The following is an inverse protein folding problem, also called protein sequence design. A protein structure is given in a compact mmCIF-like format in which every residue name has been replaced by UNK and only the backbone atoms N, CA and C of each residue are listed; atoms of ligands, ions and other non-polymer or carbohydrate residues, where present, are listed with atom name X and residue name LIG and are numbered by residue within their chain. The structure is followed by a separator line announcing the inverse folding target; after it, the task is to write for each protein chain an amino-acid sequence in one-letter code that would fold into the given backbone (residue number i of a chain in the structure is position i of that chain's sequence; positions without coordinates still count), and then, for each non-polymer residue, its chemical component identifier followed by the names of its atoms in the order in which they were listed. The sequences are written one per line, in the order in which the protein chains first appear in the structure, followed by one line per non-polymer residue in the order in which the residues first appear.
data_IF_452884441723
#
_entry.id   IF_452884441723
#
_cell.length_a   1.000
_cell.length_b   1.000
_cell.length_c   1.000
_cell.angle_alpha   90.00
_cell.angle_beta   90.00
_cell.angle_gamma   90.00
#
_symmetry.space_group_name_H-M   'P 1'
#
loop_
_entity.id
_entity.type
_entity.pdbx_description
1 polymer ?
#
# COMPACT_ATOMS: atom_id res chain seq x y z
N UNK A 1 -13.08 -20.77 37.83
CA UNK A 1 -14.00 -20.93 36.34
C UNK A 1 -13.57 -19.78 35.57
N UNK A 2 -13.90 -18.45 36.20
CA UNK A 2 -13.89 -17.36 35.00
C UNK A 2 -12.51 -17.10 34.82
N UNK A 3 -11.43 -17.08 36.06
CA UNK A 3 -9.91 -17.44 35.14
C UNK A 3 -9.23 -18.27 33.87
N UNK A 4 -9.94 -19.34 34.63
CA UNK A 4 -9.88 -20.46 33.05
C UNK A 4 -10.19 -19.75 31.69
N UNK A 5 -11.55 -19.34 31.96
CA UNK A 5 -12.28 -19.00 30.08
C UNK A 5 -11.46 -17.83 29.67
N UNK A 6 -10.99 -17.14 31.53
CA UNK A 6 -10.00 -15.67 30.57
C UNK A 6 -9.04 -15.78 29.89
N UNK A 7 -7.76 -17.29 30.48
CA UNK A 7 -6.46 -17.70 30.02
C UNK A 7 -6.96 -18.26 28.41
N UNK A 8 -8.26 -18.89 27.94
CA UNK A 8 -8.57 -19.72 27.07
C UNK A 8 -8.61 -18.54 26.03
N UNK A 9 -9.16 -17.43 26.67
CA UNK A 9 -9.66 -16.43 25.30
C UNK A 9 -8.63 -15.71 25.40
N UNK A 10 -7.39 -15.29 26.25
CA UNK A 10 -6.07 -14.24 25.89
C UNK A 10 -5.28 -15.20 25.37
N UNK A 11 -5.22 -16.73 25.53
CA UNK A 11 -4.65 -17.12 24.24
C UNK A 11 -4.65 -17.33 22.99
N UNK A 12 -6.00 -17.47 22.90
CA UNK A 12 -6.87 -17.21 21.60
C UNK A 12 -6.40 -16.00 20.73
N UNK A 13 -6.39 -14.69 21.54
CA UNK A 13 -6.60 -13.52 21.02
C UNK A 13 -4.92 -13.24 20.66
N UNK A 14 -4.14 -13.92 21.51
CA UNK A 14 -2.80 -13.48 21.04
C UNK A 14 -2.54 -14.66 19.86
N UNK A 15 -2.88 -15.47 19.51
CA UNK A 15 -2.76 -16.19 18.28
C UNK A 15 -3.34 -15.62 17.00
N UNK A 16 -4.38 -14.57 16.92
CA UNK A 16 -5.21 -14.04 15.87
C UNK A 16 -4.28 -12.93 16.04
N UNK A 17 -3.88 -12.18 16.77
CA UNK A 17 -2.76 -11.11 16.73
C UNK A 17 -1.63 -11.65 15.97
N UNK A 18 -1.00 -11.98 16.51
CA UNK A 18 0.52 -13.20 15.94
C UNK A 18 0.52 -13.44 13.93
N UNK A 19 -1.20 -14.06 14.04
CA UNK A 19 -1.44 -14.46 12.25
C UNK A 19 -1.38 -12.84 11.89
N UNK A 20 -1.68 -11.55 12.54
CA UNK A 20 -2.03 -10.36 11.65
C UNK A 20 -0.66 -9.42 11.72
N UNK A 21 0.49 -10.27 12.05
CA UNK A 21 1.44 -9.46 12.55
C UNK A 21 2.36 -9.40 10.69
N UNK A 22 2.22 -7.78 10.42
CA UNK A 22 2.80 -7.49 9.21
C UNK A 22 4.78 -7.82 9.17
N UNK A 23 5.42 -7.96 10.34
CA UNK A 23 6.78 -8.40 10.35
C UNK A 23 7.50 -9.27 11.06
N UNK A 24 8.32 -9.88 11.30
CA UNK A 24 8.94 -11.04 11.67
C UNK A 24 7.44 -11.83 12.02
N UNK A 25 7.24 -12.59 10.53
CA UNK A 25 5.99 -13.74 10.63
C UNK A 25 6.68 -14.89 11.15
N UNK A 26 7.60 -15.33 10.75
CA UNK A 26 7.85 -17.34 11.13
C UNK A 26 8.22 -16.19 12.90
N UNK A 27 8.71 -16.35 13.83
CA UNK A 27 8.62 -15.78 15.14
C UNK A 27 7.17 -15.81 15.76
N UNK A 28 6.36 -14.92 15.16
CA UNK A 28 4.95 -14.21 15.59
C UNK A 28 4.10 -15.37 15.20
N UNK A 29 4.56 -16.19 14.47
CA UNK A 29 3.66 -17.65 14.19
C UNK A 29 3.91 -18.48 14.94
N UNK A 30 5.21 -18.72 15.06
CA UNK A 30 5.58 -19.88 16.12
C UNK A 30 5.20 -19.42 17.42
N UNK A 31 5.36 -18.03 17.81
CA UNK A 31 4.48 -17.95 19.41
C UNK A 31 2.91 -18.50 19.26
N UNK A 32 2.37 -17.93 18.31
CA UNK A 32 0.82 -18.03 18.02
C UNK A 32 0.68 -19.20 18.56
N UNK A 33 1.31 -20.43 17.14
CA UNK A 33 1.12 -21.55 17.42
C UNK A 33 1.47 -22.27 19.06
N UNK A 34 2.46 -21.97 19.91
CA UNK A 34 3.15 -22.63 20.95
C UNK A 34 1.61 -22.46 21.98
N UNK A 35 1.26 -21.29 21.80
CA UNK A 35 0.20 -20.80 22.76
C UNK A 35 -1.01 -21.01 22.63
N UNK A 36 -1.01 -21.25 21.30
CA UNK A 36 -2.59 -22.34 20.66
C UNK A 36 -2.26 -23.95 21.54
N UNK A 37 -0.83 -24.35 21.04
CA UNK A 37 -0.80 -25.97 21.73
C UNK A 37 -0.96 -25.75 23.39
N UNK A 38 -0.88 -24.45 23.95
CA UNK A 38 -0.75 -24.39 25.47
C UNK A 38 -2.04 -24.56 26.34
N UNK A 39 -2.90 -23.48 25.86
CA UNK A 39 -4.16 -23.85 25.93
C UNK A 39 -4.96 -24.66 25.86
N UNK A 40 -4.67 -25.66 24.93
CA UNK A 40 -5.48 -26.84 23.98
C UNK A 40 -5.99 -27.77 25.51
N UNK A 41 -5.19 -27.98 26.18
CA UNK A 41 -5.41 -28.81 27.50
C UNK A 41 -6.32 -28.05 28.77
N UNK A 42 -6.25 -26.56 28.57
CA UNK A 42 -6.84 -26.14 29.46
C UNK A 42 -8.86 -26.15 28.72
N UNK A 43 -8.68 -25.68 27.75
CA UNK A 43 -10.00 -26.05 26.96
C UNK A 43 -10.66 -27.61 26.84
N UNK A 44 -9.84 -28.30 27.05
CA UNK A 44 -10.35 -29.41 27.73
C UNK A 44 -10.54 -29.56 29.13
N UNK A 45 -10.12 -28.21 29.74
CA UNK A 45 -10.66 -28.74 31.19
C UNK A 45 -11.68 -28.16 31.31
N UNK A 46 -12.17 -27.29 30.42
CA UNK A 46 -12.67 -26.02 30.64
C UNK A 46 -14.33 -26.84 30.12
N UNK A 47 -13.88 -27.72 28.84
CA UNK A 47 -14.98 -28.79 28.35
C UNK A 47 -16.07 -29.49 29.34
N UNK A 48 -14.87 -30.03 30.23
CA UNK A 48 -15.18 -31.22 30.89
C UNK A 48 -16.29 -31.08 32.19
N UNK A 49 -16.32 -30.01 32.17
CA UNK A 49 -17.24 -29.34 33.73
C UNK A 49 -16.76 -29.62 34.82
N UNK A 50 -17.55 -29.11 35.67
CA UNK A 50 -17.03 -29.02 37.37
C UNK A 50 -16.56 -30.62 37.68
N UNK A 51 -15.37 -30.51 37.30
CA UNK A 51 -13.83 -31.44 38.50
C UNK A 51 -13.75 -30.63 39.51
N UNK A 52 -13.30 -31.04 40.52
CA UNK A 52 -13.08 -30.25 41.91
C UNK A 52 -12.54 -28.87 41.77
N UNK A 53 -12.50 -28.27 42.97
CA UNK A 53 -12.17 -26.80 43.27
C UNK A 53 -10.87 -26.78 42.68
N UNK A 54 -10.11 -25.65 41.93
CA UNK A 54 -8.65 -25.56 41.61
C UNK A 54 -8.18 -25.55 43.03
N UNK A 55 -7.13 -26.33 43.58
CA UNK A 55 -6.90 -26.39 44.26
C UNK A 55 -5.29 -24.99 44.34
N UNK A 56 -5.03 -24.45 45.74
CA UNK A 56 -4.32 -23.31 45.32
C UNK A 56 -3.11 -23.26 44.65
N UNK A 57 -2.33 -24.34 44.55
CA UNK A 57 -1.10 -24.38 43.55
C UNK A 57 -1.69 -24.23 42.58
N UNK A 58 -2.41 -25.02 42.01
CA UNK A 58 -3.28 -24.93 40.78
C UNK A 58 -3.23 -23.98 40.30
N UNK A 59 -4.07 -22.85 41.03
CA UNK A 59 -4.62 -21.14 40.67
C UNK A 59 -3.59 -20.42 40.90
N UNK A 60 -2.60 -20.44 41.56
CA UNK A 60 -1.40 -20.00 41.70
C UNK A 60 -0.73 -20.15 40.06
N UNK A 61 -0.45 -21.18 39.91
CA UNK A 61 -0.01 -21.93 38.36
C UNK A 61 -0.47 -20.80 37.15
N UNK A 62 -1.63 -21.40 37.50
CA UNK A 62 -2.88 -20.77 36.17
C UNK A 62 -2.69 -19.03 36.34
N UNK A 63 -2.19 -18.33 37.48
CA UNK A 63 -1.49 -16.91 37.35
C UNK A 63 -0.56 -16.51 37.11
N UNK A 64 0.53 -17.37 37.24
CA UNK A 64 1.96 -17.08 36.75
C UNK A 64 1.29 -17.41 35.10
N UNK A 65 0.61 -18.26 34.49
CA UNK A 65 0.78 -18.28 33.12
C UNK A 65 -0.19 -17.62 32.62
N UNK A 66 -1.37 -16.72 33.30
CA UNK A 66 -1.91 -16.20 32.63
C UNK A 66 -0.97 -14.59 32.44
N UNK A 67 -0.05 -14.27 33.54
CA UNK A 67 0.63 -13.42 33.58
C UNK A 67 1.94 -13.32 32.17
N UNK A 68 2.47 -14.58 32.35
CA UNK A 68 3.12 -14.54 31.05
C UNK A 68 2.37 -14.29 29.58
N UNK A 69 1.42 -14.83 29.48
CA UNK A 69 0.00 -14.37 28.37
C UNK A 69 0.17 -13.21 28.08
N UNK A 70 -0.11 -12.23 29.77
CA UNK A 70 -0.09 -10.54 29.52
C UNK A 70 0.96 -10.20 28.89
N UNK A 71 2.19 -11.02 28.99
CA UNK A 71 3.02 -10.13 28.82
C UNK A 71 3.69 -10.60 27.24
N UNK A 72 3.83 -11.53 26.77
CA UNK A 72 3.66 -12.24 25.49
C UNK A 72 3.11 -11.21 24.69
N UNK A 73 1.32 -10.99 25.04
CA UNK A 73 0.65 -9.54 24.30
C UNK A 73 1.01 -8.29 24.29
N UNK A 74 1.58 -8.03 25.23
CA UNK A 74 2.71 -6.51 25.56
C UNK A 74 3.11 -6.55 24.30
N UNK A 75 4.28 -7.63 24.47
CA UNK A 75 5.11 -7.61 23.72
C UNK A 75 4.79 -7.69 21.60
N UNK A 76 4.11 -8.59 21.99
CA UNK A 76 3.27 -8.71 20.04
C UNK A 76 3.05 -6.76 20.61
N UNK A 77 2.27 -6.05 20.93
CA UNK A 77 1.29 -4.76 20.66
C UNK A 77 2.91 -3.95 20.63
N UNK A 78 3.91 -4.14 21.45
CA UNK A 78 5.16 -3.66 21.07
C UNK A 78 6.11 -3.57 19.79
N UNK A 79 5.94 -4.63 19.21
CA UNK A 79 6.21 -5.14 18.07
C UNK A 79 5.52 -4.93 16.70
N UNK A 80 4.60 -4.58 17.00
CA UNK A 80 3.25 -3.88 16.07
C UNK A 80 3.81 -3.11 15.32
N UNK A 81 4.58 -2.21 16.26
CA UNK A 81 5.26 -0.83 15.05
C UNK A 81 6.68 -1.23 14.84
N UNK A 82 6.57 -0.81 13.60
CA UNK A 82 8.02 -1.13 12.57
C UNK A 82 8.98 -0.68 13.17
N UNK A 83 9.04 0.84 13.44
CA UNK A 83 10.09 1.61 14.67
C UNK A 83 10.99 0.82 15.44
N UNK A 84 9.98 -0.09 16.19
CA UNK A 84 10.00 -0.60 17.50
C UNK A 84 11.23 -2.06 17.11
N UNK A 85 10.60 -2.71 15.75
CA UNK A 85 11.13 -3.87 15.48
C UNK A 85 12.31 -3.59 14.80
N UNK A 86 12.61 -2.93 14.38
CA UNK A 86 13.73 -2.23 13.57
C UNK A 86 14.82 -1.91 14.47
N UNK A 87 14.61 -1.26 15.78
CA UNK A 87 15.77 -0.57 16.85
C UNK A 87 15.90 -1.62 17.34
N UNK A 88 14.93 -2.63 17.86
CA UNK A 88 15.02 -4.40 18.35
C UNK A 88 16.05 -5.23 17.46
N UNK A 89 15.50 -5.20 16.35
CA UNK A 89 16.30 -5.71 15.11
C UNK A 89 17.97 -4.94 14.88
N UNK A 90 17.94 -4.05 15.42
CA UNK A 90 19.66 -3.57 14.83
C UNK A 90 20.49 -3.26 16.35
N UNK A 91 19.93 -3.77 17.32
CA UNK A 91 20.12 -3.78 18.87
C UNK A 91 20.64 -4.95 19.20
N UNK A 92 19.97 -5.84 19.35
CA UNK A 92 19.47 -7.53 19.68
C UNK A 92 20.74 -8.19 18.80
N UNK A 93 21.56 -9.40 19.74
CA UNK A 93 22.30 -9.84 18.51
C UNK A 93 21.99 -11.01 18.56
N UNK A 94 20.74 -12.19 18.76
CA UNK A 94 20.39 -13.42 18.80
C UNK A 94 18.98 -12.84 17.48
N UNK A 95 18.73 -11.55 17.37
CA UNK A 95 17.55 -11.37 16.84
C UNK A 95 16.33 -11.80 17.00
N UNK A 96 16.17 -12.57 18.07
CA UNK A 96 15.17 -13.41 18.82
C UNK A 96 14.31 -12.49 19.08
N UNK A 97 13.00 -12.03 19.11
CA UNK A 97 12.08 -10.98 19.51
C UNK A 97 11.71 -11.67 21.00
N UNK A 98 11.17 -12.97 20.80
CA UNK A 98 10.04 -13.31 21.90
C UNK A 98 10.97 -14.23 23.13
N UNK A 99 12.63 -13.95 23.42
CA UNK A 99 13.18 -14.78 23.85
C UNK A 99 12.87 -14.82 25.29
N UNK A 100 12.79 -13.84 26.27
CA UNK A 100 12.34 -13.96 27.53
C UNK A 100 10.64 -14.37 27.78
N UNK A 101 10.02 -14.24 27.04
CA UNK A 101 8.51 -14.76 26.57
C UNK A 101 8.49 -15.78 26.74
N UNK A 102 9.30 -16.15 25.52
CA UNK A 102 9.55 -17.74 24.97
C UNK A 102 9.86 -18.90 26.00
N UNK A 103 11.15 -18.20 26.90
CA UNK A 103 11.46 -18.58 28.18
C UNK A 103 10.57 -18.81 29.24
N UNK A 104 9.85 -17.70 29.36
CA UNK A 104 9.24 -17.47 30.87
C UNK A 104 7.75 -18.26 30.60
N UNK A 105 7.30 -18.61 29.52
CA UNK A 105 6.34 -19.36 28.87
C UNK A 105 6.58 -21.09 28.83
N UNK A 106 7.34 -21.63 28.38
CA UNK A 106 8.08 -22.45 29.04
C UNK A 106 8.33 -23.23 30.43
N UNK A 107 8.73 -22.28 31.00
CA UNK A 107 9.24 -22.11 32.49
C UNK A 107 7.15 -22.55 33.24
N UNK A 108 6.91 -21.73 32.95
CA UNK A 108 5.29 -21.42 34.02
C UNK A 108 4.78 -22.41 32.86
N UNK A 109 4.88 -23.29 32.11
CA UNK A 109 4.28 -24.40 31.71
C UNK A 109 4.48 -25.52 32.76
N UNK A 110 5.66 -25.93 32.45
CA UNK A 110 6.57 -27.25 32.79
C UNK A 110 5.45 -27.48 34.31
N UNK A 111 5.68 -26.14 34.72
CA UNK A 111 5.17 -26.26 36.30
C UNK A 111 3.15 -26.34 36.23
N UNK A 112 2.44 -25.74 35.58
CA UNK A 112 1.00 -25.90 35.09
C UNK A 112 0.61 -26.96 34.80
N UNK A 113 1.83 -28.01 34.12
CA UNK A 113 1.28 -29.00 33.06
C UNK A 113 1.48 -30.27 34.15
N UNK A 114 2.56 -30.00 34.82
CA UNK A 114 2.32 -31.12 35.95
C UNK A 114 1.64 -31.31 36.73
N UNK A 115 0.72 -29.96 37.73
CA UNK A 115 -0.17 -29.71 38.38
C UNK A 115 -1.62 -30.51 37.44
N UNK A 116 -2.04 -29.75 36.16
CA UNK A 116 -2.73 -30.34 34.93
C UNK A 116 -2.81 -32.39 35.41
N UNK A 117 -1.59 -32.98 34.76
CA UNK A 117 -1.26 -34.07 34.86
C UNK A 117 -1.86 -34.29 36.42
N UNK A 118 -1.26 -34.57 37.65
CA UNK A 118 -1.38 -35.02 38.90
C UNK A 118 -3.29 -34.72 39.19
N UNK A 119 -3.70 -33.36 39.19
CA UNK A 119 -4.68 -32.91 39.86
C UNK A 119 -5.56 -33.30 38.80
N UNK A 120 -5.73 -33.16 38.00
CA UNK A 120 -6.88 -32.99 37.09
C UNK A 120 -7.06 -34.14 35.98
N UNK A 121 -5.71 -35.31 36.17
CA UNK A 121 -5.14 -36.48 34.99
C UNK A 121 -5.17 -36.09 33.70
N UNK A 122 -5.19 -35.25 33.03
CA UNK A 122 -5.05 -34.44 31.90
C UNK A 122 -4.16 -34.92 31.35
N UNK A 123 -4.13 -35.72 30.09
CA UNK A 123 -2.85 -35.85 29.04
C UNK A 123 -2.68 -34.96 28.65
N UNK A 124 -1.18 -34.45 28.69
CA UNK A 124 -0.16 -33.36 27.99
C UNK A 124 0.65 -33.37 27.10
N UNK A 125 0.57 -32.79 25.81
CA UNK A 125 1.66 -33.40 25.22
C UNK A 125 2.93 -32.90 25.02
N UNK A 126 3.81 -33.87 24.84
CA UNK A 126 5.42 -33.52 24.94
C UNK A 126 5.78 -32.22 24.15
N UNK A 127 4.99 -31.94 22.83
CA UNK A 127 4.96 -30.75 22.27
C UNK A 127 5.94 -29.22 23.38
N UNK A 128 4.73 -29.16 24.35
CA UNK A 128 4.35 -28.45 25.02
C UNK A 128 5.60 -27.87 25.71
N UNK A 129 6.76 -29.19 26.11
CA UNK A 129 7.58 -29.39 27.19
C UNK A 129 8.62 -28.34 26.85
N UNK A 130 8.60 -27.29 25.33
CA UNK A 130 9.65 -26.39 25.22
C UNK A 130 11.03 -26.79 24.64
N UNK A 131 11.51 -28.31 24.54
CA UNK A 131 12.87 -28.70 24.34
C UNK A 131 13.53 -28.15 23.06
N UNK A 132 13.09 -28.39 22.04
CA UNK A 132 13.27 -27.81 21.04
C UNK A 132 13.13 -26.19 20.16
N UNK A 133 12.79 -25.41 21.50
CA UNK A 133 12.01 -23.85 20.92
C UNK A 133 13.17 -23.06 21.08
N UNK A 134 14.17 -22.99 21.82
CA UNK A 134 15.77 -22.28 21.64
C UNK A 134 16.17 -22.32 20.05
N UNK A 135 16.16 -23.40 19.70
CA UNK A 135 17.06 -23.87 17.96
C UNK A 135 15.62 -23.39 17.14
N UNK A 136 14.25 -23.39 17.47
CA UNK A 136 13.14 -22.97 16.37
C UNK A 136 13.01 -21.58 17.03
N UNK A 137 13.73 -20.66 17.59
CA UNK A 137 13.40 -19.70 17.91
C UNK A 137 14.57 -18.88 17.05
N UNK A 138 15.92 -19.64 17.03
CA UNK A 138 17.13 -19.11 16.21
C UNK A 138 17.13 -19.08 14.78
N UNK A 139 16.41 -20.50 14.38
CA UNK A 139 16.04 -20.67 13.25
C UNK A 139 15.14 -19.43 12.05
N UNK A 140 13.70 -19.46 12.73
CA UNK A 140 12.52 -18.30 12.59
C UNK A 140 13.42 -16.90 13.07
N UNK A 141 14.05 -16.31 13.45
CA UNK A 141 15.03 -15.44 13.67
C UNK A 141 15.86 -15.12 12.50
N UNK A 142 16.61 -16.27 11.79
CA UNK A 142 17.50 -15.87 10.76
C UNK A 142 16.58 -15.74 9.60
N UNK A 143 15.82 -16.18 9.58
CA UNK A 143 14.93 -16.40 8.35
C UNK A 143 13.89 -14.81 8.55
N UNK A 144 13.68 -14.37 9.46
CA UNK A 144 12.70 -13.37 9.39
C UNK A 144 13.93 -12.43 9.36
N UNK A 145 15.12 -12.02 10.07
CA UNK A 145 16.41 -10.68 10.14
C UNK A 145 16.65 -11.19 8.00
N UNK A 146 16.67 -12.14 7.54
CA UNK A 146 17.13 -11.96 6.08
C UNK A 146 16.14 -11.18 5.43
N UNK A 147 14.45 -11.64 5.58
CA UNK A 147 13.25 -11.17 4.81
C UNK A 147 13.04 -9.78 5.31
N UNK A 148 13.67 -9.18 6.66
CA UNK A 148 13.65 -7.59 6.81
C UNK A 148 14.54 -6.89 6.28
N UNK A 149 15.60 -7.65 6.29
CA UNK A 149 17.02 -6.86 5.39
C UNK A 149 16.37 -6.69 3.86
N UNK A 150 15.69 -7.64 3.36
CA UNK A 150 15.27 -7.38 1.72
C UNK A 150 14.62 -6.65 1.89
N UNK A 151 13.37 -6.09 2.65
CA UNK A 151 12.12 -5.39 2.78
C UNK A 151 13.16 -3.43 2.52
N UNK A 152 13.93 -3.43 3.73
CA UNK A 152 14.87 -2.53 4.21
C UNK A 152 15.81 -1.99 3.12
N UNK A 153 16.69 -2.70 2.13
CA UNK A 153 17.07 -2.77 0.77
C UNK A 153 16.14 -2.26 -0.26
N UNK A 154 15.14 -2.35 -0.48
CA UNK A 154 14.02 -2.33 -1.53
C UNK A 154 13.77 -1.11 -1.18
N UNK A 155 13.04 -0.52 -0.45
CA UNK A 155 12.95 0.76 0.84
C UNK A 155 13.73 1.92 0.21
N UNK A 156 15.36 1.47 0.30
CA UNK A 156 16.16 2.14 0.04
C UNK A 156 17.00 2.40 -1.16
N UNK A 157 16.09 1.63 -1.73
CA UNK A 157 16.35 1.45 -3.67
C UNK A 157 15.14 2.95 -3.91
N UNK A 158 14.25 2.13 -3.77
CA UNK A 158 12.78 3.23 -4.24
C UNK A 158 13.11 4.94 -3.87
N UNK A 159 13.68 4.88 -2.12
CA UNK A 159 13.59 5.86 -2.03
C UNK A 159 14.54 6.76 -2.79
N UNK A 160 16.05 6.35 -2.90
CA UNK A 160 16.41 6.28 -3.86
C UNK A 160 16.35 7.18 -5.09
N UNK A 161 15.20 6.30 -5.81
CA UNK A 161 14.78 6.76 -6.87
C UNK A 161 13.44 7.96 -7.16
N UNK A 162 13.09 8.09 -5.87
CA UNK A 162 11.88 8.87 -6.31
C UNK A 162 13.16 10.33 -5.48
N UNK A 163 14.14 10.29 -5.08
CA UNK A 163 14.64 11.44 -4.48
C UNK A 163 15.33 11.88 -6.38
N UNK A 164 15.29 10.99 -7.04
CA UNK A 164 16.39 11.34 -8.45
C UNK A 164 15.00 11.85 -9.35
N UNK A 165 13.94 11.09 -9.12
CA UNK A 165 13.06 11.82 -9.99
C UNK A 165 12.39 13.22 -9.73
N UNK A 166 12.69 13.48 -8.10
CA UNK A 166 12.08 14.71 -7.88
C UNK A 166 13.00 15.60 -8.13
N UNK A 167 14.32 15.54 -8.15
CA UNK A 167 15.80 16.73 -8.64
C UNK A 167 15.28 16.84 -10.72
N UNK A 168 15.07 15.73 -10.89
CA UNK A 168 14.73 15.63 -12.20
C UNK A 168 13.56 16.27 -12.96
N UNK A 169 12.39 16.52 -11.95
CA UNK A 169 11.10 17.33 -12.06
C UNK A 169 11.58 18.53 -11.98
N UNK A 170 12.19 19.27 -10.76
CA UNK A 170 12.82 20.44 -10.87
C UNK A 170 13.53 21.17 -12.02
N UNK A 171 14.85 19.90 -12.53
CA UNK A 171 15.70 20.59 -13.79
C UNK A 171 14.39 20.94 -14.71
N UNK A 172 13.53 19.84 -14.95
CA UNK A 172 12.52 19.71 -16.28
C UNK A 172 11.66 21.16 -16.62
N UNK A 173 11.32 21.54 -14.79
CA UNK A 173 10.52 23.03 -14.20
C UNK A 173 11.42 24.42 -14.77
N UNK A 174 12.67 24.03 -14.43
CA UNK A 174 13.31 25.12 -14.47
C UNK A 174 13.86 25.20 -16.08
N UNK A 175 14.25 24.54 -16.81
CA UNK A 175 14.42 24.55 -17.88
C UNK A 175 12.95 24.59 -19.29
N UNK A 176 11.78 24.59 -18.34
CA UNK A 176 10.55 24.99 -19.41
C UNK A 176 10.60 26.55 -18.89
N UNK A 177 10.86 27.13 -17.06
CA UNK A 177 10.68 28.22 -17.21
C UNK A 177 11.66 29.08 -18.16
N UNK A 178 13.04 28.70 -18.71
CA UNK A 178 14.09 29.44 -19.33
C UNK A 178 13.64 29.26 -20.29
N UNK A 179 12.70 28.75 -20.92
CA UNK A 179 12.42 28.39 -22.39
C UNK A 179 11.96 29.00 -22.86
N UNK A 180 10.34 29.62 -21.75
CA UNK A 180 9.49 30.73 -21.84
C UNK A 180 10.02 31.85 -21.63
N UNK A 181 10.94 31.74 -20.94
CA UNK A 181 11.22 33.55 -21.00
C UNK A 181 12.31 34.25 -21.93
N UNK A 182 12.65 32.87 -22.18
CA UNK A 182 13.61 33.11 -24.11
C UNK A 182 12.86 33.03 -25.05
N UNK A 183 11.54 32.80 -24.85
CA UNK A 183 10.58 32.81 -26.17
C UNK A 183 9.61 34.02 -26.33
N UNK A 184 10.23 35.18 -24.91
CA UNK A 184 9.27 36.47 -25.08
C UNK A 184 10.21 37.64 -25.81
N UNK A 185 10.87 36.84 -26.08
CA UNK A 185 12.31 37.76 -27.35
C UNK A 185 12.07 37.77 -28.27
N UNK A 186 12.05 36.31 -29.03
CA UNK A 186 11.97 36.19 -30.23
C UNK A 186 11.29 35.20 -30.78
N UNK A 187 10.32 35.16 -31.80
CA UNK A 187 9.79 34.02 -32.54
C UNK A 187 10.25 33.60 -33.41
N UNK A 188 10.43 32.22 -33.47
CA UNK A 188 10.98 31.81 -35.13
C UNK A 188 10.06 30.78 -35.66
N UNK A 189 8.89 31.32 -36.28
CA UNK A 189 8.29 30.86 -37.38
C UNK A 189 7.68 31.87 -38.66
N UNK A 190 9.04 32.31 -39.29
CA UNK A 190 9.26 32.64 -40.20
C UNK A 190 8.39 31.64 -41.48
N UNK A 191 7.56 30.72 -41.13
CA UNK A 191 7.08 29.97 -42.31
C UNK A 191 6.25 31.12 -42.86
N UNK A 192 7.08 30.87 -44.02
CA UNK A 192 6.77 31.97 -45.58
C UNK A 192 5.20 32.88 -45.84
N UNK A 193 5.27 33.73 -45.30
CA UNK A 193 4.46 34.71 -45.57
C UNK A 193 3.74 34.55 -47.18
N UNK A 194 3.12 33.84 -48.04
CA UNK A 194 1.99 33.90 -48.75
C UNK A 194 1.23 35.19 -48.73
N UNK A 195 1.61 36.19 -48.79
CA UNK A 195 0.84 37.38 -48.80
C UNK A 195 -0.52 36.99 -49.48
N UNK A 196 -1.20 36.83 -48.41
CA UNK A 196 -2.58 36.54 -48.81
C UNK A 196 -2.88 38.19 -48.51
N UNK A 197 -3.23 38.50 -49.83
CA UNK A 197 -4.22 40.04 -49.83
C UNK A 197 -5.55 39.66 -49.17
N UNK A 198 -6.11 40.60 -48.49
CA UNK A 198 -7.35 41.39 -48.03
C UNK A 198 -8.00 40.06 -47.01
N UNK A 199 -8.27 39.79 -46.24
CA UNK A 199 -9.76 39.24 -45.91
C UNK A 199 -9.82 40.46 -45.31
N UNK A 200 -11.01 40.91 -45.45
CA UNK A 200 -11.74 42.04 -44.64
C UNK A 200 -11.89 41.81 -42.98
N UNK A 201 -11.23 42.19 -42.05
CA UNK A 201 -11.58 41.74 -40.89
C UNK A 201 -13.40 42.23 -40.78
N UNK A 202 -13.55 41.23 -40.60
CA UNK A 202 -15.44 41.27 -39.68
C UNK A 202 -15.10 41.61 -38.08
N UNK A 203 -14.78 42.58 -37.81
CA UNK A 203 -15.18 42.95 -36.79
C UNK A 203 -15.03 42.39 -35.42
N UNK A 204 -13.94 41.67 -34.80
CA UNK A 204 -13.64 40.77 -33.49
C UNK A 204 -13.04 41.17 -32.73
N UNK A 205 -12.85 42.63 -32.48
CA UNK A 205 -12.26 43.38 -31.50
C UNK A 205 -13.48 43.80 -30.73
N UNK A 206 -13.81 42.80 -29.50
CA UNK A 206 -14.71 43.06 -28.66
C UNK A 206 -15.59 41.87 -27.87
N UNK A 207 -15.27 40.71 -28.29
CA UNK A 207 -15.67 39.36 -28.01
C UNK A 207 -15.92 38.99 -26.57
N UNK A 208 -16.14 39.37 -25.34
CA UNK A 208 -15.83 38.36 -24.18
C UNK A 208 -15.82 36.72 -24.65
N UNK A 209 -14.84 35.54 -23.53
CA UNK A 209 -15.21 34.51 -23.85
C UNK A 209 -16.41 33.55 -24.17
N UNK A 210 -17.54 34.23 -22.90
CA UNK A 210 -18.48 33.77 -23.24
C UNK A 210 -19.34 33.94 -24.31
N UNK A 211 -19.51 34.87 -24.53
CA UNK A 211 -20.27 35.59 -25.91
C UNK A 211 -19.93 34.72 -27.15
N UNK A 212 -18.36 34.14 -26.97
CA UNK A 212 -17.85 33.52 -28.45
C UNK A 212 -18.66 32.06 -27.76
N UNK A 213 -18.26 31.57 -27.00
CA UNK A 213 -18.99 30.70 -26.34
C UNK A 213 -20.58 30.21 -26.95
N UNK A 214 -21.20 31.22 -26.50
CA UNK A 214 -22.84 31.46 -26.90
C UNK A 214 -22.90 31.29 -28.80
N UNK A 215 -21.84 31.93 -29.28
CA UNK A 215 -22.38 32.45 -30.55
C UNK A 215 -21.82 30.89 -31.39
N UNK A 216 -20.51 30.19 -30.81
CA UNK A 216 -19.94 29.46 -31.50
C UNK A 216 -20.47 27.53 -30.99
N UNK A 217 -21.27 27.43 -29.82
CA UNK A 217 -21.62 26.00 -29.38
C UNK A 217 -23.28 26.59 -29.79
N UNK A 218 -24.08 27.32 -29.41
CA UNK A 218 -25.57 27.62 -29.39
C UNK A 218 -25.87 28.29 -30.82
N UNK A 219 -25.49 28.77 -30.79
CA UNK A 219 -26.06 30.12 -32.14
C UNK A 219 -25.20 29.14 -33.54
N UNK A 220 -24.27 28.62 -33.59
CA UNK A 220 -23.65 27.80 -34.24
C UNK A 220 -23.43 28.66 -35.65
N UNK A 221 -23.12 29.81 -35.29
CA UNK A 221 -22.70 30.80 -36.10
C UNK A 221 -20.86 30.68 -36.88
N UNK A 222 -21.23 30.37 -38.23
CA UNK A 222 -20.01 30.59 -38.97
C UNK A 222 -19.65 31.42 -39.57
N UNK A 223 -18.07 31.97 -39.59
CA UNK A 223 -17.77 33.09 -40.48
C UNK A 223 -17.94 32.92 -41.75
N UNK A 224 -18.69 33.91 -42.57
CA UNK A 224 -18.78 33.46 -44.54
C UNK A 224 -17.66 33.53 -44.70
N UNK A 225 -17.39 32.93 -45.66
CA UNK A 225 -16.72 32.82 -46.83
C UNK A 225 -16.23 33.92 -47.62
N UNK A 226 -15.52 34.97 -48.07
CA UNK A 226 -15.33 35.61 -49.03
C UNK A 226 -16.07 35.56 -50.08
N UNK A 227 -16.44 36.41 -51.03
CA UNK A 227 -16.78 36.07 -52.65
C UNK A 227 -15.88 35.19 -53.21
N UNK A 228 -14.78 35.64 -53.29
CA UNK A 228 -13.80 35.34 -54.10
C UNK A 228 -12.87 34.06 -53.77
N UNK A 229 -13.97 32.71 -52.58
CA UNK A 229 -13.66 31.80 -52.55
C UNK A 229 -14.14 30.83 -53.87
N UNK A 230 -13.19 29.89 -54.41
CA UNK A 230 -13.79 29.03 -55.39
C UNK A 230 -14.79 27.82 -54.63
N UNK A 231 -15.54 27.77 -55.18
CA UNK A 231 -16.94 26.61 -55.43
C UNK A 231 -16.10 25.77 -54.54
N UNK A 232 -15.13 24.81 -55.21
CA UNK A 232 -14.39 23.54 -54.55
C UNK A 232 -13.56 23.39 -53.66
N UNK A 233 -13.19 24.64 -53.06
CA UNK A 233 -12.82 24.99 -51.97
C UNK A 233 -13.10 25.18 -50.41
N UNK A 234 -14.48 25.99 -51.13
CA UNK A 234 -15.06 26.21 -49.77
C UNK A 234 -15.97 24.97 -48.95
N UNK A 235 -16.81 23.73 -50.27
CA UNK A 235 -16.71 22.73 -49.83
C UNK A 235 -16.26 22.62 -49.22
N UNK A 236 -15.02 21.86 -49.20
CA UNK A 236 -13.53 21.65 -48.22
C UNK A 236 -13.63 22.30 -46.66
N UNK A 237 -13.50 23.55 -46.67
CA UNK A 237 -13.49 24.19 -46.26
C UNK A 237 -15.00 24.31 -44.38
N UNK A 238 -15.93 24.10 -45.14
CA UNK A 238 -17.25 24.45 -45.02
C UNK A 238 -17.12 22.72 -43.99
N UNK A 239 -16.75 21.52 -44.50
CA UNK A 239 -16.54 20.39 -44.38
C UNK A 239 -15.79 20.45 -42.77
N UNK A 240 -14.56 20.89 -43.07
CA UNK A 240 -13.72 20.95 -42.22
C UNK A 240 -14.18 21.74 -40.79
N UNK A 241 -14.64 23.38 -41.22
CA UNK A 241 -15.30 23.63 -40.16
C UNK A 241 -16.87 23.14 -39.28
N UNK A 242 -17.23 22.17 -40.13
CA UNK A 242 -18.28 21.01 -39.20
C UNK A 242 -18.30 21.38 -37.96
N UNK A 243 -19.60 21.79 -37.24
CA UNK A 243 -19.49 21.35 -35.74
C UNK A 243 -19.87 20.05 -35.36
N UNK A 244 -20.24 19.23 -36.03
CA UNK A 244 -20.16 17.87 -35.98
C UNK A 244 -18.74 17.16 -36.01
N UNK A 245 -17.76 16.81 -35.10
CA UNK A 245 -16.77 16.30 -35.47
C UNK A 245 -16.18 14.98 -36.48
N UNK A 246 -17.31 14.67 -36.78
CA UNK A 246 -17.53 13.50 -37.33
C UNK A 246 -17.91 13.74 -38.67
N UNK A 247 -17.88 15.13 -38.88
CA UNK A 247 -18.25 14.97 -40.51
C UNK A 247 -17.37 15.69 -41.04
N UNK A 248 -16.01 16.23 -40.46
CA UNK A 248 -14.78 16.39 -40.73
C UNK A 248 -13.95 15.54 -40.98
N UNK A 249 -13.50 15.68 -42.22
CA UNK A 249 -12.45 14.77 -43.17
C UNK A 249 -11.22 14.81 -42.72
N UNK A 250 -10.63 13.59 -42.87
CA UNK A 250 -9.50 13.31 -42.18
C UNK A 250 -8.03 14.52 -43.12
N UNK A 251 -6.96 13.98 -43.11
CA UNK A 251 -6.34 14.83 -43.31
C UNK A 251 -5.65 14.57 -45.22
N UNK A 252 -6.08 12.84 -45.10
CA UNK A 252 -5.73 11.89 -46.17
C UNK A 252 -7.19 12.08 -46.96
N UNK A 253 -8.43 12.71 -46.71
CA UNK A 253 -9.48 13.23 -47.55
C UNK A 253 -9.04 14.55 -48.47
N UNK A 254 -8.78 15.76 -47.71
CA UNK A 254 -8.54 16.39 -47.74
C UNK A 254 -7.09 16.63 -48.88
N UNK A 255 -6.32 16.05 -48.89
CA UNK A 255 -5.03 15.51 -49.67
C UNK A 255 -5.43 15.47 -50.94
N UNK A 256 -6.81 14.31 -51.01
CA UNK A 256 -7.32 13.75 -52.23
C UNK A 256 -8.00 15.01 -52.58
N UNK A 257 -9.00 15.48 -51.99
CA UNK A 257 -9.81 16.45 -52.44
C UNK A 257 -8.97 17.67 -53.22
N UNK A 258 -7.90 18.32 -52.47
CA UNK A 258 -7.02 19.42 -53.19
C UNK A 258 -6.02 18.98 -54.44
N UNK A 259 -5.74 17.61 -54.32
CA UNK A 259 -5.20 16.76 -55.61
C UNK A 259 -5.61 16.98 -56.51
N UNK A 260 -7.31 17.49 -56.54
CA UNK A 260 -8.40 17.35 -58.09
C UNK A 260 -8.35 18.57 -57.79
N UNK A 261 -7.70 19.63 -57.11
CA UNK A 261 -8.40 21.40 -57.40
C UNK A 261 -7.04 21.85 -58.41
N UNK A 262 -5.55 21.18 -58.65
CA UNK A 262 -4.13 21.05 -59.20
C UNK A 262 -3.88 20.21 -60.39
N UNK A 263 -4.89 19.92 -61.13
CA UNK A 263 -5.12 20.22 -62.38
C UNK A 263 -5.98 20.88 -63.10
#
# INVERSE_FOLDING_TARGET
MENLKHIITLGQVIHKRCEEMKYCKKQCRRLGHRVLGLIKPLEMLQDQGKRSVPSEKLTTAMNRFKAALEEANGEIEKFSNRSNICRFLTASQDKILFKDVNRKLSDVWKELSLLLQVEQRMPVSPISQGASWAQEDQQDADEDRRAFQMLRRDNEKIEASLRRLEINMKEIKETLRQSLESSSGKSPLEISRFKVKNVKTGSASGCNSEEIRKLVSVEREQEPLGEDCPSELREIIDQCRAHDPSLRPSVDEILKKLSTFSK
#
